data_IF_456578613606
#
_entry.id   IF_456578613606
#
_cell.length_a   1.000
_cell.length_b   1.000
_cell.length_c   1.000
_cell.angle_alpha   90.00
_cell.angle_beta   90.00
_cell.angle_gamma   90.00
#
_symmetry.space_group_name_H-M   'P 1'
#
loop_
_entity.id
_entity.type
_entity.pdbx_description
1 polymer ?
#
# COMPACT_ATOMS: atom_id res chain seq x y z
N UNK A 1 21.74 5.98 -12.84
CA UNK A 1 21.18 4.31 -13.67
C UNK A 1 19.73 5.06 -13.45
N UNK A 2 19.18 4.84 -14.47
CA UNK A 2 17.51 5.28 -15.10
C UNK A 2 16.17 4.23 -14.34
N UNK A 3 15.67 4.39 -14.11
CA UNK A 3 14.66 4.11 -13.43
C UNK A 3 13.73 3.41 -14.93
N UNK A 4 13.26 2.29 -15.05
CA UNK A 4 12.77 1.74 -15.77
C UNK A 4 11.30 1.33 -14.94
N UNK A 5 10.55 1.34 -16.29
CA UNK A 5 9.01 1.14 -15.89
C UNK A 5 8.85 -0.80 -15.22
N UNK A 6 9.72 -0.99 -16.03
CA UNK A 6 10.23 -2.54 -15.50
C UNK A 6 9.79 -2.39 -13.85
N UNK A 7 11.13 -1.89 -13.52
CA UNK A 7 11.92 -1.73 -12.33
C UNK A 7 10.44 -1.18 -11.31
N UNK A 8 9.77 -0.66 -11.65
CA UNK A 8 8.84 0.24 -10.92
C UNK A 8 7.66 -0.85 -10.88
N UNK A 9 7.62 -1.91 -12.15
CA UNK A 9 6.49 -2.47 -11.65
C UNK A 9 7.29 -3.91 -10.60
N UNK A 10 8.16 -4.03 -10.31
CA UNK A 10 8.76 -5.25 -9.53
C UNK A 10 8.63 -4.56 -8.15
N UNK A 11 8.78 -3.64 -7.93
CA UNK A 11 8.21 -2.95 -6.70
C UNK A 11 6.70 -2.84 -6.28
N UNK A 12 6.28 -2.67 -7.25
CA UNK A 12 4.52 -2.36 -6.97
C UNK A 12 4.05 -3.73 -6.77
N UNK A 13 4.93 -4.89 -7.76
CA UNK A 13 4.44 -6.27 -7.43
C UNK A 13 4.78 -6.98 -5.96
N UNK A 14 5.96 -6.50 -5.50
CA UNK A 14 6.12 -6.30 -4.11
C UNK A 14 5.57 -5.94 -3.36
N UNK A 15 4.78 -4.66 -3.38
CA UNK A 15 3.83 -3.88 -2.33
C UNK A 15 2.40 -4.79 -2.66
N UNK A 16 2.16 -4.93 -3.53
CA UNK A 16 0.72 -5.42 -3.87
C UNK A 16 0.52 -6.94 -2.88
N UNK A 17 2.29 -7.72 -3.10
CA UNK A 17 2.13 -9.05 -2.46
C UNK A 17 2.00 -9.10 -0.89
N UNK A 18 2.61 -7.84 -0.60
CA UNK A 18 2.77 -7.70 0.91
C UNK A 18 1.46 -7.05 1.38
N UNK A 19 0.76 -6.71 0.35
CA UNK A 19 -0.65 -6.17 1.03
C UNK A 19 -1.58 -7.64 1.16
N UNK A 20 -1.17 -8.50 0.18
CA UNK A 20 -2.53 -9.72 -0.15
C UNK A 20 -2.02 -10.51 0.79
N UNK A 21 -0.91 -10.74 1.25
CA UNK A 21 -0.05 -12.23 2.06
C UNK A 21 -0.01 -11.17 3.14
N UNK A 22 -0.07 -9.84 3.59
CA UNK A 22 0.08 -9.37 5.05
C UNK A 22 1.15 -9.72 5.60
N UNK A 23 2.45 -9.17 4.78
CA UNK A 23 3.86 -9.01 4.79
C UNK A 23 4.19 -7.88 5.45
N UNK A 24 4.67 -7.62 6.94
CA UNK A 24 4.89 -6.51 7.39
C UNK A 24 6.12 -6.73 6.82
N UNK A 25 7.81 -7.46 7.14
CA UNK A 25 8.50 -8.04 6.56
C UNK A 25 8.93 -7.10 5.48
N UNK A 26 7.96 -7.99 4.59
CA UNK A 26 8.33 -7.82 2.84
C UNK A 26 8.15 -5.88 2.48
N UNK A 27 7.10 -5.70 2.71
CA UNK A 27 6.76 -3.91 3.03
C UNK A 27 8.16 -3.26 3.20
N UNK A 28 8.57 -3.97 4.70
CA UNK A 28 10.05 -2.52 4.69
C UNK A 28 11.06 -2.90 3.90
N UNK A 29 11.08 -4.13 2.91
CA UNK A 29 12.40 -4.46 1.69
C UNK A 29 12.29 -3.39 0.88
N UNK A 30 10.74 -2.55 0.62
CA UNK A 30 10.95 -1.89 -1.02
C UNK A 30 10.63 -0.43 -0.46
N UNK A 31 11.30 -0.15 0.89
CA UNK A 31 11.59 1.66 1.02
C UNK A 31 12.64 1.75 1.51
N UNK A 32 13.22 3.16 1.35
CA UNK A 32 14.71 3.30 1.81
C UNK A 32 14.48 3.45 3.07
N UNK A 33 15.22 3.55 3.67
CA UNK A 33 15.81 3.74 5.23
C UNK A 33 14.95 5.18 5.75
N UNK A 34 15.05 6.42 5.19
CA UNK A 34 14.42 7.20 5.65
C UNK A 34 12.82 7.53 4.78
N UNK A 35 12.72 7.22 4.57
CA UNK A 35 11.28 7.22 3.71
C UNK A 35 9.79 7.70 4.28
N UNK A 36 9.28 8.35 3.35
CA UNK A 36 7.95 9.00 4.21
C UNK A 36 6.74 8.04 3.55
N UNK A 37 5.94 7.72 4.37
CA UNK A 37 4.63 7.20 3.86
C UNK A 37 3.41 7.83 4.42
N UNK A 38 2.80 8.81 3.09
CA UNK A 38 1.51 9.87 3.74
C UNK A 38 0.49 8.87 3.08
N UNK A 39 -0.30 8.17 4.20
CA UNK A 39 -1.01 7.79 3.78
C UNK A 39 -2.84 8.71 3.75
N UNK A 40 -2.68 9.85 4.78
CA UNK A 40 -3.46 10.34 4.58
C UNK A 40 -2.69 12.08 4.62
N UNK A 41 -2.64 12.99 3.03
CA UNK A 41 -1.73 13.70 2.60
C UNK A 41 -1.78 15.08 4.18
N UNK A 42 -2.89 15.32 4.62
CA UNK A 42 -2.70 16.34 5.52
C UNK A 42 -2.41 16.10 6.91
N UNK A 43 -2.18 15.06 7.03
CA UNK A 43 -1.59 14.29 8.52
C UNK A 43 -0.29 13.91 8.49
N UNK A 44 0.52 13.96 9.71
CA UNK A 44 2.07 13.91 9.79
C UNK A 44 1.95 12.30 9.36
N UNK A 45 3.33 12.34 8.09
CA UNK A 45 3.71 11.27 7.56
C UNK A 45 4.25 10.29 8.45
N UNK A 46 3.75 8.98 8.16
CA UNK A 46 4.66 7.95 8.87
C UNK A 46 6.23 7.73 8.35
N UNK A 47 7.06 8.14 9.33
CA UNK A 47 8.28 7.96 9.26
C UNK A 47 9.20 6.73 9.25
N UNK A 48 10.19 6.57 7.98
CA UNK A 48 11.50 5.65 8.35
C UNK A 48 10.87 4.27 7.97
N UNK A 49 11.67 3.42 7.53
CA UNK A 49 11.64 2.13 7.12
C UNK A 49 10.84 0.92 8.35
N UNK A 50 10.90 1.46 9.66
CA UNK A 50 10.45 0.85 10.60
C UNK A 50 9.56 1.09 10.99
N UNK A 51 9.08 2.82 11.00
CA UNK A 51 7.61 3.26 10.75
C UNK A 51 6.75 2.62 10.42
N UNK A 52 7.03 2.27 8.78
CA UNK A 52 6.27 1.60 7.96
C UNK A 52 5.76 0.46 8.07
N UNK A 53 7.13 -0.60 8.96
CA UNK A 53 6.53 -1.54 9.34
C UNK A 53 5.89 -1.48 10.03
N UNK A 54 5.82 -1.24 11.29
CA UNK A 54 5.36 -0.94 12.42
C UNK A 54 3.71 -0.77 12.10
N UNK A 55 3.50 0.20 11.38
CA UNK A 55 1.79 0.49 10.84
C UNK A 55 1.09 -0.57 9.75
N UNK A 56 2.52 -0.92 8.61
CA UNK A 56 2.03 -2.31 8.36
C UNK A 56 1.26 -3.48 9.11
N UNK A 57 1.75 -3.45 9.83
CA UNK A 57 1.86 -5.09 10.78
C UNK A 57 0.46 -4.17 11.68
N UNK A 58 0.13 -3.11 12.12
CA UNK A 58 -1.51 -2.66 12.54
C UNK A 58 -2.34 -2.91 11.76
N UNK A 59 -1.77 -1.76 10.70
CA UNK A 59 -2.90 -1.62 9.54
C UNK A 59 -3.95 -2.50 8.70
N UNK A 60 -2.56 -3.79 8.37
CA UNK A 60 -2.83 -4.47 7.30
C UNK A 60 -2.76 -5.83 8.11
N UNK A 61 -1.63 -6.59 8.53
CA UNK A 61 -1.65 -7.51 9.23
C UNK A 61 -2.69 -7.68 10.19
N UNK A 62 -2.83 -6.73 11.25
CA UNK A 62 -3.84 -7.13 12.70
C UNK A 62 -5.68 -6.41 12.33
N UNK A 63 -5.36 -5.46 11.29
CA UNK A 63 -7.01 -5.09 10.79
C UNK A 63 -7.70 -5.42 9.73
N UNK A 64 -6.86 -6.63 8.93
CA UNK A 64 -7.52 -6.86 7.51
C UNK A 64 -7.05 -8.14 7.41
N UNK A 65 -8.45 -8.87 6.44
CA UNK A 65 -8.02 -9.98 5.81
C UNK A 65 -8.69 -10.63 4.98
N UNK A 66 -8.50 -11.43 3.88
CA UNK A 66 -9.26 -11.77 2.69
C UNK A 66 -8.80 -10.56 1.64
N UNK A 67 -7.43 -10.25 1.53
CA UNK A 67 -7.36 -8.79 0.77
C UNK A 67 -6.80 -9.38 -0.87
N UNK A 68 -7.66 -8.94 -1.59
CA UNK A 68 -7.33 -8.51 -3.21
C UNK A 68 -6.78 -7.21 -3.47
N UNK A 69 -5.76 -7.87 -4.14
CA UNK A 69 -5.55 -6.34 -4.89
C UNK A 69 -4.76 -6.54 -6.64
N UNK A 70 -5.42 -5.38 -7.24
CA UNK A 70 -4.24 -5.36 -9.03
C UNK A 70 -4.18 -3.79 -8.99
N UNK A 71 -2.92 -4.24 -9.91
CA UNK A 71 -2.46 -2.88 -10.54
C UNK A 71 -3.27 -2.70 -11.42
N UNK A 72 -3.78 -1.09 -11.77
CA UNK A 72 -4.99 -1.18 -13.27
C UNK A 72 -4.17 -0.02 -13.86
N UNK A 73 -3.49 1.20 -13.34
CA UNK A 73 -2.43 1.75 -14.06
C UNK A 73 -0.93 2.42 -13.70
N UNK A 74 -0.05 2.00 -14.82
CA UNK A 74 1.20 2.74 -13.80
C UNK A 74 2.29 3.66 -15.27
N UNK A 75 2.52 4.95 -14.32
CA UNK A 75 3.09 5.85 -15.59
C UNK A 75 4.10 6.28 -14.51
N UNK A 76 5.33 6.79 -15.35
CA UNK A 76 6.47 6.92 -15.03
C UNK A 76 6.74 8.25 -15.78
N UNK A 77 7.47 8.99 -14.82
CA UNK A 77 7.70 10.47 -15.23
C UNK A 77 9.73 10.52 -14.32
N UNK A 78 10.48 10.39 -14.82
CA UNK A 78 12.15 10.05 -14.60
C UNK A 78 11.95 9.00 -13.29
N UNK A 79 12.40 10.12 -11.83
CA UNK A 79 11.82 9.09 -10.99
C UNK A 79 10.87 8.68 -10.05
N UNK A 80 9.81 9.47 -10.58
CA UNK A 80 8.62 9.50 -9.92
C UNK A 80 7.57 8.62 -11.14
N UNK A 81 7.28 7.80 -10.13
CA UNK A 81 5.82 7.02 -10.54
C UNK A 81 4.36 7.51 -9.96
N UNK A 82 3.54 7.18 -10.84
CA UNK A 82 2.53 7.05 -10.55
C UNK A 82 1.69 5.84 -10.93
N UNK A 83 1.08 5.27 -9.84
CA UNK A 83 0.38 3.97 -10.01
C UNK A 83 -1.25 4.13 -9.70
N UNK A 84 -2.16 3.18 -10.32
CA UNK A 84 -3.37 3.18 -10.04
C UNK A 84 -3.67 1.90 -9.81
N UNK A 85 -4.21 1.54 -8.47
CA UNK A 85 -4.39 -0.21 -8.13
C UNK A 85 -6.16 0.42 -7.16
N UNK A 86 -6.83 -1.36 -6.96
CA UNK A 86 -7.84 -1.20 -6.72
C UNK A 86 -7.87 -2.75 -5.43
N UNK A 87 -8.32 -2.37 -4.20
CA UNK A 87 -8.23 -3.17 -3.66
C UNK A 87 -9.38 -3.49 -2.76
N UNK A 88 -9.71 -5.22 -2.25
CA UNK A 88 -11.04 -5.13 -1.58
C UNK A 88 -10.34 -5.57 -0.56
N UNK A 89 -11.01 -5.83 0.38
CA UNK A 89 -10.50 -6.66 1.66
C UNK A 89 -11.58 -6.85 3.17
N UNK A 90 -11.38 -7.13 3.67
CA UNK A 90 -12.21 -7.66 5.42
C UNK A 90 -11.56 -6.34 6.29
N UNK A 91 -12.70 -5.58 6.56
CA UNK A 91 -12.03 -4.56 7.80
C UNK A 91 -12.31 -5.02 8.58
N UNK A 92 -11.46 -5.71 9.99
CA UNK A 92 -11.98 -6.07 10.77
C UNK A 92 -12.28 -5.22 11.74
N UNK A 93 -12.23 -4.34 12.08
CA UNK A 93 -12.25 -2.97 12.91
C UNK A 93 -13.91 -2.61 12.38
N UNK A 94 -13.75 -1.70 11.39
CA UNK A 94 -15.46 -1.48 11.34
C UNK A 94 -16.81 -3.06 11.20
N UNK A 95 -15.90 -4.04 10.69
CA UNK A 95 -16.25 -5.20 10.16
C UNK A 95 -17.69 -5.45 8.59
N UNK A 96 -16.65 -4.66 8.54
CA UNK A 96 -17.11 -4.33 6.37
C UNK A 96 -16.35 -4.88 5.98
N UNK A 97 -16.58 -5.35 4.19
CA UNK A 97 -16.01 -5.57 3.11
C UNK A 97 -16.39 -4.37 2.99
N UNK A 98 -14.51 -4.18 2.04
CA UNK A 98 -14.73 -2.64 1.92
C UNK A 98 -14.32 -2.79 0.25
N UNK A 99 -14.01 -1.97 -0.80
CA UNK A 99 -13.24 -1.93 -1.86
C UNK A 99 -12.62 -0.60 -1.84
N UNK A 100 -11.30 -0.29 -1.70
CA UNK A 100 -10.47 0.95 -2.08
C UNK A 100 -9.99 0.80 -3.62
N UNK A 101 -10.25 2.35 -4.29
CA UNK A 101 -9.44 2.53 -5.48
C UNK A 101 -8.49 3.74 -5.31
N UNK A 102 -7.38 3.29 -5.73
CA UNK A 102 -6.48 4.24 -5.13
C UNK A 102 -5.38 4.96 -5.94
N UNK A 103 -4.99 5.89 -5.88
CA UNK A 103 -3.56 6.43 -7.01
C UNK A 103 -2.84 6.51 -5.78
N UNK A 104 -1.33 6.04 -6.18
CA UNK A 104 -0.20 6.80 -5.08
C UNK A 104 0.90 6.94 -5.82
N UNK A 105 1.22 8.36 -5.64
CA UNK A 105 2.57 9.02 -5.89
C UNK A 105 4.01 8.62 -5.26
N UNK A 106 4.95 7.66 -5.94
CA UNK A 106 5.91 6.95 -5.81
C UNK A 106 7.09 7.59 -6.16
N UNK A 107 7.96 8.00 -5.39
CA UNK A 107 9.20 8.92 -5.41
C UNK A 107 10.50 7.63 -5.39
N UNK A 108 11.18 7.28 -5.89
CA UNK A 108 12.50 6.12 -5.97
C UNK A 108 13.62 7.25 -6.21
N UNK A 109 14.50 5.98 -5.06
CA UNK A 109 16.01 6.69 -4.76
C UNK A 109 16.47 5.61 -5.06
N UNK A 110 17.05 5.53 -6.30
CA UNK A 110 17.74 3.77 -6.93
C UNK A 110 16.38 3.07 -7.61
N UNK A 111 16.08 2.02 -7.02
CA UNK A 111 15.13 1.35 -6.58
C UNK A 111 14.48 0.84 -6.05
N UNK A 112 14.37 1.83 -4.91
CA UNK A 112 13.98 1.76 -3.30
C UNK A 112 12.81 3.20 -3.88
N UNK A 113 11.63 2.59 -2.53
CA UNK A 113 10.72 3.93 -2.89
C UNK A 113 11.28 4.94 -1.28
N UNK A 114 11.37 6.27 -1.43
CA UNK A 114 11.85 7.19 -0.62
C UNK A 114 10.73 8.12 0.05
N UNK A 115 9.00 7.65 -1.14
CA UNK A 115 8.06 8.51 -0.28
C UNK A 115 7.18 8.32 -1.33
N UNK A 116 5.81 7.56 -0.36
CA UNK A 116 4.65 7.64 -0.63
C UNK A 116 3.70 8.62 -0.36
N UNK A 117 2.77 8.72 -1.54
CA UNK A 117 1.63 9.64 -1.25
C UNK A 117 0.19 8.93 -1.65
N UNK A 118 -0.77 8.86 -0.73
CA UNK A 118 -1.76 8.07 -1.52
C UNK A 118 -2.84 8.98 -1.60
N UNK A 119 -4.00 8.95 -2.18
CA UNK A 119 -5.25 9.72 -2.65
C UNK A 119 -6.27 8.34 -2.75
N UNK A 120 -7.37 8.34 -1.67
CA UNK A 120 -7.95 7.42 -2.44
C UNK A 120 -9.57 7.47 -2.24
N UNK A 121 -10.10 6.77 -2.38
CA UNK A 121 -11.65 6.40 -2.13
C UNK A 121 -12.40 5.05 -1.63
N UNK A 122 -13.23 4.81 -0.69
CA UNK A 122 -13.76 3.77 -0.61
C UNK A 122 -14.81 3.56 -0.25
N UNK A 123 -15.65 2.54 -0.91
CA UNK A 123 -17.00 1.98 -0.69
C UNK A 123 -16.85 1.02 0.39
N UNK A 124 -18.40 0.48 1.08
CA UNK A 124 -18.32 -0.57 1.39
C UNK A 124 -19.32 -1.36 1.03
N UNK A 125 -19.11 -2.77 0.53
CA UNK A 125 -19.14 -3.74 -0.29
C UNK A 125 -20.68 -4.48 0.56
N UNK A 126 -20.30 -5.11 1.53
CA UNK A 126 -21.16 -5.75 2.20
C UNK A 126 -20.61 -5.75 3.85
N UNK A 127 -21.31 -5.84 4.59
CA UNK A 127 -21.16 -5.74 6.32
C UNK A 127 -21.10 -7.67 6.19
N UNK A 128 -19.75 -7.82 7.58
CA UNK A 128 -19.76 -9.29 7.87
C UNK A 128 -20.62 -9.65 8.82
N UNK A 129 -20.59 -10.97 8.12
CA UNK A 129 -21.42 -11.76 9.01
C UNK A 129 -20.66 -12.21 10.78
N UNK A 130 -21.71 -11.88 11.70
CA UNK A 130 -21.48 -12.17 12.96
C UNK A 130 -21.10 -13.57 12.91
N UNK A 131 -20.10 -13.50 13.91
CA UNK A 131 -19.22 -15.03 13.89
C UNK A 131 -20.59 -15.76 14.89
N UNK A 132 -20.70 -17.04 14.70
CA UNK A 132 -21.56 -18.11 15.23
C UNK A 132 -21.10 -18.11 16.62
N UNK A 133 -21.98 -18.16 17.95
CA UNK A 133 -21.56 -18.13 19.11
C UNK A 133 -21.13 -19.47 19.23
#
# INVERSE_FOLDING_TARGET
>A
MTLTKQDVRNVVDLYIRAWVEQDADLIETIFTDTATYHERVFETPIQDRHGIRAYWKAKVVESQSDIKCELLNLYLDENTAIVEWEAEFDDLVQKVRKRIREVAILVFEGRLISSLREYWSSEQVTVLSPTPD
#
